data_IF_883877527321
#
_entry.id   IF_883877527321
#
_cell.length_a   1.000
_cell.length_b   1.000
_cell.length_c   1.000
_cell.angle_alpha   90.00
_cell.angle_beta   90.00
_cell.angle_gamma   90.00
#
_symmetry.space_group_name_H-M   'P 1'
#
loop_
_entity.id
_entity.type
_entity.pdbx_description
1 polymer ?
#
# COMPACT_ATOMS: atom_id res chain seq x y z
N UNK A 1 -12.03 18.81 13.03
CA UNK A 1 -11.84 19.98 11.78
C UNK A 1 -12.71 19.97 11.08
N UNK A 2 -13.25 21.37 9.56
CA UNK A 2 -14.59 21.27 9.00
C UNK A 2 -13.29 21.00 8.03
N UNK A 3 -14.32 20.09 6.74
CA UNK A 3 -13.58 20.11 5.18
C UNK A 3 -13.09 21.27 4.41
N UNK A 4 -13.97 22.52 5.02
CA UNK A 4 -13.64 23.38 4.21
C UNK A 4 -12.03 23.93 4.44
N UNK A 5 -11.79 23.64 5.64
CA UNK A 5 -10.49 23.94 6.29
C UNK A 5 -9.24 23.31 5.76
N UNK A 6 -10.04 21.91 5.32
CA UNK A 6 -8.90 21.14 4.70
C UNK A 6 -8.72 21.38 3.30
N UNK A 7 -10.00 21.63 2.70
CA UNK A 7 -9.69 22.14 1.03
C UNK A 7 -8.76 23.29 0.59
N UNK A 8 -8.26 24.36 1.82
CA UNK A 8 -7.72 25.33 1.48
C UNK A 8 -6.19 25.05 1.82
N UNK A 9 -6.23 23.92 2.53
CA UNK A 9 -4.40 23.37 3.01
C UNK A 9 -3.84 22.25 2.09
N UNK A 10 -4.99 21.73 1.51
CA UNK A 10 -4.78 20.57 0.52
C UNK A 10 -3.89 20.94 -0.50
N UNK A 11 -3.58 21.81 -1.34
CA UNK A 11 -2.48 22.49 -2.27
C UNK A 11 -0.88 22.33 -1.41
N UNK A 12 -0.69 22.83 -0.49
CA UNK A 12 0.28 22.90 0.87
C UNK A 12 0.37 21.51 1.02
N UNK A 13 -0.39 20.44 1.46
CA UNK A 13 -0.26 18.94 1.80
C UNK A 13 -0.04 18.31 0.56
N UNK A 14 -0.25 18.46 -0.44
CA UNK A 14 0.56 17.94 -1.85
C UNK A 14 1.59 18.14 -1.77
N UNK A 15 1.96 19.33 -2.04
CA UNK A 15 3.29 20.26 -2.38
C UNK A 15 4.58 19.36 -1.21
N UNK A 16 3.96 19.16 -0.16
CA UNK A 16 4.72 18.67 1.03
C UNK A 16 4.85 16.81 1.05
N UNK A 17 3.49 16.21 0.41
CA UNK A 17 3.71 14.80 0.69
C UNK A 17 4.44 14.59 -0.69
N UNK A 18 4.54 15.46 -1.86
CA UNK A 18 5.64 14.95 -2.89
C UNK A 18 7.08 14.78 -2.45
N UNK A 19 7.72 15.96 -2.59
CA UNK A 19 8.80 16.04 -1.23
C UNK A 19 8.85 14.46 -0.44
N UNK A 20 8.28 14.13 0.05
CA UNK A 20 8.68 12.98 1.18
C UNK A 20 8.36 11.80 0.10
N UNK A 21 7.77 11.80 -0.74
CA UNK A 21 7.22 10.94 -1.88
C UNK A 21 8.72 10.53 -2.67
N UNK A 22 9.24 11.59 -3.11
CA UNK A 22 10.99 11.39 -3.58
C UNK A 22 11.97 11.64 -3.35
N UNK A 23 11.92 11.88 -2.04
CA UNK A 23 12.60 11.60 -0.64
C UNK A 23 12.26 10.86 0.48
N UNK A 24 11.76 10.20 1.02
CA UNK A 24 11.23 9.79 2.46
C UNK A 24 12.27 10.15 3.73
N UNK A 25 13.41 9.91 3.42
CA UNK A 25 13.74 10.90 4.88
C UNK A 25 14.48 12.08 4.45
N UNK A 26 13.53 13.12 3.24
CA UNK A 26 13.97 15.07 3.45
C UNK A 26 13.39 15.38 4.63
N UNK A 27 14.44 16.55 5.07
CA UNK A 27 14.54 17.05 6.49
C UNK A 27 13.71 18.12 6.10
N UNK A 28 13.07 18.79 7.29
CA UNK A 28 12.11 19.25 7.04
C UNK A 28 12.62 21.34 6.71
N UNK A 29 13.49 21.02 6.62
CA UNK A 29 14.44 22.54 6.06
C UNK A 29 14.56 21.95 4.86
N UNK A 30 14.60 21.23 3.87
CA UNK A 30 15.20 21.18 2.65
C UNK A 30 13.43 21.29 2.15
N UNK A 31 12.21 20.63 2.81
CA UNK A 31 10.79 21.17 2.11
C UNK A 31 10.92 22.61 2.50
N UNK A 32 10.77 23.16 3.43
CA UNK A 32 11.36 24.21 3.38
C UNK A 32 11.08 24.85 2.33
N UNK A 33 12.56 24.87 2.22
CA UNK A 33 13.15 25.72 0.45
C UNK A 33 13.07 24.76 -0.96
N UNK A 34 12.46 23.64 -0.86
CA UNK A 34 11.84 23.20 -2.16
C UNK A 34 10.59 23.98 -2.44
N UNK A 35 9.55 23.95 -1.26
CA UNK A 35 8.19 24.57 -1.18
C UNK A 35 8.08 26.07 -0.85
N UNK A 36 9.07 26.69 -0.49
CA UNK A 36 8.55 28.01 0.24
C UNK A 36 7.62 28.16 1.25
N UNK A 37 7.12 26.80 1.89
CA UNK A 37 6.55 26.71 3.26
C UNK A 37 7.49 27.10 4.40
N UNK A 38 7.26 27.89 4.70
CA UNK A 38 7.67 28.06 6.23
C UNK A 38 8.14 26.42 7.22
N UNK A 39 8.83 26.36 7.82
CA UNK A 39 9.85 25.41 8.52
C UNK A 39 8.49 25.23 9.34
N UNK A 40 8.24 25.87 10.19
CA UNK A 40 6.86 25.92 11.81
C UNK A 40 5.50 25.37 10.65
N UNK A 41 5.32 25.95 9.72
CA UNK A 41 4.22 25.42 8.66
C UNK A 41 4.27 24.03 8.26
N UNK A 42 5.44 23.28 7.96
CA UNK A 42 5.92 22.12 7.13
C UNK A 42 5.52 21.08 8.47
N UNK A 43 6.60 21.53 9.64
CA UNK A 43 6.21 21.20 10.85
C UNK A 43 4.89 20.63 11.32
N UNK A 44 4.10 21.87 11.50
CA UNK A 44 2.40 21.67 11.87
C UNK A 44 1.38 20.95 10.85
N UNK A 45 1.96 21.24 9.63
CA UNK A 45 1.06 19.82 8.61
C UNK A 45 1.79 18.81 8.84
N UNK A 46 2.68 18.33 8.54
CA UNK A 46 2.99 16.68 8.95
C UNK A 46 2.36 16.03 10.57
N UNK A 47 2.45 17.33 11.27
CA UNK A 47 1.71 16.59 12.49
C UNK A 47 0.32 15.95 11.97
N UNK A 48 -0.21 17.17 11.57
CA UNK A 48 -1.92 17.21 11.06
C UNK A 48 -2.02 16.03 10.42
N UNK A 49 -1.07 16.14 8.87
CA UNK A 49 -0.74 14.85 8.06
C UNK A 49 -0.99 13.85 8.60
N UNK A 50 -0.27 12.92 9.06
CA UNK A 50 0.26 11.59 10.04
C UNK A 50 -1.41 11.47 11.28
N UNK A 51 -1.50 12.53 12.19
CA UNK A 51 -2.63 12.58 12.76
C UNK A 51 -4.07 12.43 11.98
N UNK A 52 -4.64 12.86 10.93
CA UNK A 52 -5.72 12.74 9.92
C UNK A 52 -5.49 11.95 9.04
N UNK A 53 -4.64 10.93 9.17
CA UNK A 53 -4.08 9.51 8.45
C UNK A 53 -4.39 10.56 6.47
N UNK A 54 -4.19 11.37 6.19
CA UNK A 54 -3.68 12.61 5.18
C UNK A 54 -2.41 11.50 4.77
N UNK A 55 -1.46 11.73 5.39
CA UNK A 55 -0.16 10.92 4.88
C UNK A 55 0.08 9.64 5.76
N UNK A 56 0.43 8.50 5.25
CA UNK A 56 0.57 7.14 6.07
C UNK A 56 2.01 7.32 5.28
N UNK A 57 3.01 6.83 6.46
CA UNK A 57 4.66 6.29 5.63
C UNK A 57 5.40 7.34 5.54
N UNK A 58 6.63 7.16 5.28
CA UNK A 58 6.68 6.12 4.46
C UNK A 58 6.92 4.98 4.88
N UNK A 59 6.25 3.67 4.03
CA UNK A 59 6.29 3.02 4.36
C UNK A 59 7.47 1.48 3.77
N UNK A 60 7.98 0.71 4.34
CA UNK A 60 8.72 -0.33 3.93
C UNK A 60 8.19 -1.31 3.21
N UNK A 61 8.32 -1.30 2.33
CA UNK A 61 8.01 -3.01 1.48
C UNK A 61 8.97 -3.90 1.16
N UNK A 62 9.76 -4.87 1.63
CA UNK A 62 10.57 -5.80 1.39
C UNK A 62 10.45 -6.05 0.39
N UNK A 63 11.46 -6.51 -0.98
CA UNK A 63 11.21 -7.00 -2.17
C UNK A 63 11.61 -8.54 -1.77
N UNK A 64 10.60 -9.43 -2.75
CA UNK A 64 10.82 -10.91 -3.00
C UNK A 64 12.34 -11.52 -3.22
N UNK A 65 12.93 -11.84 -2.39
CA UNK A 65 14.24 -12.49 -2.83
C UNK A 65 14.41 -14.07 -2.65
N UNK A 66 15.31 -14.61 -3.56
CA UNK A 66 15.16 -15.90 -2.98
C UNK A 66 15.31 -16.67 -1.77
N UNK A 67 15.73 -15.64 -0.91
CA UNK A 67 15.88 -16.61 0.46
C UNK A 67 14.87 -15.46 1.11
N UNK A 68 13.76 -15.07 0.85
CA UNK A 68 12.78 -14.39 1.43
C UNK A 68 11.64 -13.99 0.44
N UNK A 69 10.30 -14.91 1.05
CA UNK A 69 9.45 -14.20 0.11
C UNK A 69 8.29 -14.48 0.95
N UNK A 70 7.15 -13.25 0.90
CA UNK A 70 5.74 -13.36 1.47
C UNK A 70 4.74 -14.26 0.09
N UNK A 71 3.79 -14.57 1.37
CA UNK A 71 2.75 -15.02 0.91
C UNK A 71 1.62 -14.16 1.17
N UNK A 72 0.47 -13.97 -0.08
CA UNK A 72 -0.95 -13.61 0.51
C UNK A 72 -1.90 -14.70 0.14
N UNK A 73 -2.90 -14.69 1.26
CA UNK A 73 -4.48 -15.56 1.04
C UNK A 73 -5.37 -15.05 1.18
N UNK A 74 -6.30 -15.40 0.34
CA UNK A 74 -7.30 -14.88 0.15
C UNK A 74 -8.61 -15.62 0.97
N UNK A 75 -8.58 -15.49 2.29
CA UNK A 75 -9.69 -17.06 2.94
C UNK A 75 -10.88 -16.53 3.04
N UNK A 76 -12.02 -17.64 3.42
CA UNK A 76 -13.23 -17.34 3.70
C UNK A 76 -13.31 -17.95 4.95
N UNK A 77 -14.09 -17.89 5.95
CA UNK A 77 -13.96 -18.13 7.05
C UNK A 77 -15.91 -18.05 7.42
N UNK A 78 -16.41 -18.95 8.59
CA UNK A 78 -17.45 -18.52 8.74
C UNK A 78 -17.97 -17.67 9.51
N UNK A 79 -17.16 -17.15 10.41
CA UNK A 79 -17.18 -16.20 11.13
C UNK A 79 -15.79 -15.08 11.39
N UNK A 80 -15.77 -14.39 10.19
CA UNK A 80 -14.45 -13.57 9.66
C UNK A 80 -14.50 -12.78 10.68
N UNK A 81 -14.48 -12.05 11.18
CA UNK A 81 -14.37 -11.26 12.92
C UNK A 81 -13.85 -12.04 13.80
N UNK A 82 -14.07 -13.65 14.22
CA UNK A 82 -13.51 -14.37 15.30
C UNK A 82 -12.48 -14.76 14.81
N UNK A 83 -11.94 -14.99 13.08
CA UNK A 83 -11.05 -15.54 12.55
C UNK A 83 -9.87 -14.76 12.56
N UNK A 84 -10.50 -13.37 12.12
CA UNK A 84 -9.52 -12.33 12.30
C UNK A 84 -9.11 -11.67 13.71
N UNK A 85 -9.46 -11.85 14.32
CA UNK A 85 -9.16 -12.06 16.13
C UNK A 85 -8.17 -12.83 16.41
N UNK A 86 -8.47 -14.35 16.07
CA UNK A 86 -7.63 -15.43 16.43
C UNK A 86 -6.27 -15.26 15.58
N UNK A 87 -6.51 -14.60 14.38
CA UNK A 87 -4.76 -14.29 14.03
C UNK A 87 -4.53 -13.17 14.62
N UNK A 88 -4.24 -12.86 15.96
CA UNK A 88 -3.39 -11.81 16.87
C UNK A 88 -2.91 -12.54 17.05
N UNK A 89 -1.38 -12.27 17.32
CA UNK A 89 -0.01 -12.66 17.78
C UNK A 89 -0.11 -14.13 16.79
N UNK A 90 -0.52 -14.60 15.56
CA UNK A 90 -0.26 -15.40 14.79
C UNK A 90 1.15 -15.09 14.36
N UNK A 91 1.90 -16.38 14.72
CA UNK A 91 3.23 -16.66 14.22
C UNK A 91 3.63 -16.26 12.87
N UNK A 92 4.71 -15.62 12.01
CA UNK A 92 4.58 -15.48 10.44
C UNK A 92 3.88 -14.73 9.89
N UNK A 93 2.79 -13.78 10.34
CA UNK A 93 2.18 -13.20 9.97
C UNK A 93 2.04 -11.59 9.77
N UNK A 94 2.65 -11.13 8.78
CA UNK A 94 3.06 -9.74 8.41
C UNK A 94 1.83 -8.72 8.55
N UNK A 95 0.59 -9.28 7.58
CA UNK A 95 -0.89 -8.62 7.99
C UNK A 95 -2.24 -8.93 7.34
N UNK A 96 -3.18 -8.24 8.11
CA UNK A 96 -4.05 -9.17 8.11
C UNK A 96 -5.22 -8.05 7.81
N UNK A 97 -6.40 -8.57 7.11
CA UNK A 97 -7.76 -7.63 7.00
C UNK A 97 -8.99 -8.40 7.05
N UNK A 98 -9.79 -7.80 7.47
CA UNK A 98 -11.30 -8.42 7.35
C UNK A 98 -11.58 -7.77 6.45
N UNK A 99 -12.87 -8.04 5.75
CA UNK A 99 -13.14 -7.53 4.28
C UNK A 99 -14.79 -8.16 3.83
N UNK A 100 -15.53 -7.96 3.30
CA UNK A 100 -16.88 -8.20 2.85
C UNK A 100 -16.91 -8.38 1.49
N UNK A 101 -16.92 -9.62 0.40
CA UNK A 101 -16.79 -9.78 -0.77
C UNK A 101 -16.45 -11.51 -1.36
N UNK A 102 -16.16 -11.34 -2.25
CA UNK A 102 -15.49 -12.20 -2.88
C UNK A 102 -14.75 -13.43 -1.85
N UNK A 103 -13.89 -13.01 -0.69
CA UNK A 103 -13.06 -13.46 0.26
C UNK A 103 -13.09 -12.34 1.30
N UNK A 104 -13.31 -12.96 2.92
CA UNK A 104 -13.49 -11.96 3.71
C UNK A 104 -12.44 -11.92 4.47
N UNK A 105 -11.35 -13.15 4.20
CA UNK A 105 -9.70 -12.30 5.51
C UNK A 105 -9.04 -12.34 4.40
N UNK A 106 -8.25 -11.33 4.60
CA UNK A 106 -6.97 -12.08 3.81
C UNK A 106 -5.75 -11.41 4.63
N UNK A 107 -4.67 -12.21 4.22
CA UNK A 107 -3.11 -12.41 4.98
C UNK A 107 -2.54 -12.35 4.09
N UNK A 108 -0.90 -11.45 5.20
CA UNK A 108 0.13 -11.63 4.51
C UNK A 108 1.02 -12.69 5.28
N UNK A 109 1.32 -13.26 4.83
CA UNK A 109 2.77 -14.14 5.86
C UNK A 109 4.08 -14.50 5.40
N UNK A 110 5.15 -14.51 6.07
CA UNK A 110 6.10 -14.89 5.53
C UNK A 110 6.63 -16.70 5.59
N UNK A 111 5.94 -17.16 5.34
CA UNK A 111 5.61 -18.47 5.15
C UNK A 111 4.42 -18.67 4.47
N UNK A 112 4.48 -20.13 3.97
CA UNK A 112 3.29 -20.35 3.22
C UNK A 112 2.76 -21.63 3.93
N UNK A 113 1.73 -21.37 4.25
CA UNK A 113 0.94 -21.75 5.70
C UNK A 113 -0.44 -22.66 5.31
N UNK A 114 -0.68 -23.70 5.65
CA UNK A 114 -2.13 -24.39 5.71
C UNK A 114 -3.07 -23.80 6.57
N UNK A 115 -4.15 -23.25 5.70
CA UNK A 115 -5.19 -22.36 6.32
C UNK A 115 -6.23 -23.33 6.72
N UNK A 116 -6.27 -24.90 6.12
CA UNK A 116 -7.85 -25.61 5.73
C UNK A 116 -7.83 -26.55 7.46
N UNK A 117 -7.02 -26.37 8.27
CA UNK A 117 -6.77 -26.82 9.90
C UNK A 117 -7.64 -25.96 10.67
N UNK A 118 -7.70 -24.53 10.19
CA UNK A 118 -8.16 -23.54 11.03
C UNK A 118 -9.52 -23.62 11.34
N UNK A 119 -9.98 -23.59 12.45
CA UNK A 119 -11.48 -23.65 12.80
C UNK A 119 -12.37 -22.39 12.33
N UNK A 120 -13.30 -23.06 11.34
CA UNK A 120 -14.32 -22.52 10.52
C UNK A 120 -13.66 -22.19 9.72
N UNK A 121 -12.35 -22.26 9.51
CA UNK A 121 -12.25 -22.27 7.45
C UNK A 121 -13.51 -22.77 6.62
N UNK A 122 -13.29 -21.84 5.48
CA UNK A 122 -14.05 -22.46 4.48
C UNK A 122 -13.90 -22.94 3.13
N UNK A 123 -12.85 -22.47 2.79
CA UNK A 123 -12.45 -22.14 0.87
C UNK A 123 -11.28 -20.98 1.44
N UNK A 124 -10.26 -21.12 0.27
CA UNK A 124 -9.51 -19.92 -0.35
C UNK A 124 -9.35 -20.08 -1.54
N UNK A 125 -9.57 -18.57 -2.03
CA UNK A 125 -9.80 -18.53 -3.39
C UNK A 125 -8.25 -18.19 -4.37
N UNK A 126 -7.57 -17.87 -3.37
CA UNK A 126 -5.68 -17.56 -3.84
C UNK A 126 -5.14 -17.63 -2.73
N UNK A 127 -3.71 -18.24 -2.87
CA UNK A 127 -2.85 -18.62 -1.91
C UNK A 127 -1.69 -18.64 -2.20
N UNK A 128 -0.48 -17.44 -2.51
CA UNK A 128 0.39 -17.74 -3.80
C UNK A 128 1.59 -16.99 -2.93
N UNK A 129 2.59 -16.90 -3.78
CA UNK A 129 3.72 -16.05 -3.28
C UNK A 129 3.31 -14.16 -4.06
N UNK A 130 3.50 -13.92 -2.93
CA UNK A 130 3.52 -12.23 -2.85
C UNK A 130 4.44 -11.28 -3.65
N UNK A 131 4.25 -10.96 -5.07
CA UNK A 131 5.23 -10.20 -5.69
C UNK A 131 5.41 -8.47 -4.86
N UNK A 132 6.26 -7.89 -5.42
CA UNK A 132 6.56 -6.58 -5.03
C UNK A 132 5.73 -5.53 -4.84
N UNK A 133 5.54 -4.64 -3.73
CA UNK A 133 4.32 -3.62 -3.52
C UNK A 133 4.21 -2.77 -4.35
N UNK A 134 3.73 -1.83 -4.99
CA UNK A 134 3.77 -0.62 -5.47
C UNK A 134 2.42 0.21 -5.18
N UNK A 135 3.15 1.26 -4.45
CA UNK A 135 2.38 2.45 -4.82
C UNK A 135 2.56 3.42 -5.29
N UNK A 136 1.89 4.38 -6.36
CA UNK A 136 1.75 4.67 -8.01
C UNK A 136 2.03 6.57 -6.57
N UNK A 137 2.67 7.47 -7.52
CA UNK A 137 2.50 8.53 -6.97
C UNK A 137 0.93 9.61 -7.06
N UNK A 138 0.74 10.23 -5.93
CA UNK A 138 -0.39 10.74 -6.23
C UNK A 138 -0.46 11.88 -6.87
N UNK A 139 -1.14 12.44 -8.10
CA UNK A 139 -1.05 13.49 -8.29
C UNK A 139 -2.11 14.61 -8.25
N UNK A 140 -1.82 15.69 -8.05
CA UNK A 140 -2.77 16.51 -7.73
C UNK A 140 -4.00 16.92 -8.74
N UNK A 141 -4.45 16.10 -9.08
CA UNK A 141 -5.84 15.64 -9.66
C UNK A 141 -7.21 15.91 -8.58
N UNK A 142 -8.37 16.60 -9.15
CA UNK A 142 -9.77 15.56 -8.63
C UNK A 142 -9.71 14.63 -9.72
N UNK A 143 -10.89 13.81 -8.91
CA UNK A 143 -11.74 12.82 -9.76
C UNK A 143 -12.22 12.94 -11.15
N UNK A 144 -12.94 13.56 -11.47
CA UNK A 144 -13.29 13.97 -12.58
C UNK A 144 -12.20 14.34 -14.10
N UNK A 145 -10.94 15.02 -13.09
CA UNK A 145 -9.60 14.99 -14.15
C UNK A 145 -9.02 13.49 -14.07
N UNK A 146 -9.15 12.76 -13.13
CA UNK A 146 -8.30 11.28 -12.87
C UNK A 146 -9.22 10.26 -13.96
N UNK A 147 -10.10 10.47 -13.84
CA UNK A 147 -11.12 9.20 -14.77
C UNK A 147 -11.23 9.90 -16.16
N UNK A 148 -11.29 11.06 -16.40
CA UNK A 148 -10.96 11.57 -18.17
C UNK A 148 -9.65 10.87 -17.96
N UNK A 149 -8.14 10.99 -17.37
CA UNK A 149 -7.23 10.69 -17.93
C UNK A 149 -6.97 9.46 -17.80
N UNK A 150 -7.88 8.06 -17.26
CA UNK A 150 -7.77 6.98 -17.07
C UNK A 150 -8.62 6.74 -18.36
N UNK A 151 -9.93 7.31 -18.99
CA UNK A 151 -10.42 7.06 -20.19
C UNK A 151 -9.41 7.31 -20.87
N UNK A 152 -9.07 8.53 -21.33
CA UNK A 152 -7.96 8.80 -22.11
C UNK A 152 -6.72 8.07 -22.55
N UNK A 153 -6.35 6.91 -21.43
CA UNK A 153 -5.58 5.55 -21.66
C UNK A 153 -6.56 4.51 -21.56
N UNK A 154 -7.23 4.24 -21.93
CA UNK A 154 -8.22 3.20 -22.35
C UNK A 154 -8.17 2.68 -23.97
N UNK A 155 -6.97 1.96 -24.33
CA UNK A 155 -6.51 1.74 -25.13
C UNK A 155 -6.28 -0.14 -25.09
N UNK A 156 -6.20 -0.48 -26.85
CA UNK A 156 -5.76 -1.82 -26.52
C UNK A 156 -4.66 -2.74 -25.94
N UNK A 157 -4.42 -3.20 -24.86
CA UNK A 157 -3.22 -3.61 -23.74
C UNK A 157 -2.34 -4.20 -24.45
N UNK A 158 -1.12 -3.72 -24.35
CA UNK A 158 -0.32 -3.96 -25.19
C UNK A 158 1.02 -4.94 -24.86
N UNK A 159 1.20 -6.28 -24.88
CA UNK A 159 2.12 -7.15 -24.63
C UNK A 159 2.09 -7.72 -22.89
N UNK A 160 2.53 -8.22 -22.87
CA UNK A 160 2.43 -9.00 -21.66
C UNK A 160 3.08 -8.17 -20.60
N UNK A 161 3.04 -8.09 -19.09
CA UNK A 161 3.62 -7.47 -18.07
C UNK A 161 3.38 -7.81 -16.77
N UNK A 162 4.57 -8.01 -16.06
CA UNK A 162 4.15 -8.08 -14.63
C UNK A 162 4.88 -7.37 -13.77
N UNK A 163 4.12 -7.13 -12.61
CA UNK A 163 5.02 -6.32 -11.43
C UNK A 163 5.72 -7.55 -10.83
N UNK A 164 5.36 -9.03 -11.16
CA UNK A 164 6.74 -9.86 -10.39
C UNK A 164 8.31 -9.91 -10.41
N UNK A 165 8.56 -8.94 -9.50
CA UNK A 165 10.15 -8.92 -9.17
C UNK A 165 10.93 -9.40 -8.62
N UNK A 166 12.08 -10.42 -8.86
CA UNK A 166 12.57 -10.93 -7.33
C UNK A 166 13.97 -10.77 -7.19
N UNK A 167 14.44 -10.37 -5.88
CA UNK A 167 15.93 -9.83 -6.17
C UNK A 167 16.89 -11.12 -5.80
N UNK A 168 18.28 -11.16 -6.49
CA UNK A 168 18.96 -12.27 -6.01
C UNK A 168 19.24 -12.81 -4.73
N UNK A 169 19.21 -11.73 -4.33
CA UNK A 169 19.55 -12.43 -2.54
C UNK A 169 19.28 -11.52 -1.79
N UNK A 170 18.60 -11.24 -0.42
CA UNK A 170 18.75 -10.61 0.89
C UNK A 170 19.55 -10.97 2.16
N UNK A 171 20.67 -10.10 1.84
CA UNK A 171 21.96 -10.36 2.91
C UNK A 171 21.28 -9.93 4.62
N UNK A 172 20.37 -9.25 4.97
CA UNK A 172 19.42 -8.34 5.61
C UNK A 172 19.84 -9.91 7.25
N UNK A 173 20.61 -9.75 8.15
CA UNK A 173 21.10 -10.47 9.27
C UNK A 173 19.70 -9.85 10.34
N UNK A 174 19.63 -10.36 11.57
CA UNK A 174 18.74 -10.20 12.31
C UNK A 174 18.27 -9.08 12.82
N UNK A 175 19.68 -7.98 12.96
CA UNK A 175 19.88 -6.58 13.74
C UNK A 175 18.81 -6.05 12.07
N UNK A 176 19.44 -6.25 10.99
CA UNK A 176 18.76 -5.60 9.89
C UNK A 176 17.17 -5.92 9.61
N UNK A 177 16.98 -7.27 9.52
CA UNK A 177 15.48 -7.86 9.69
C UNK A 177 14.64 -7.13 11.39
N UNK A 178 15.10 -7.17 12.18
CA UNK A 178 14.35 -5.91 13.42
C UNK A 178 14.45 -3.98 13.07
N UNK A 179 15.53 -3.90 12.29
CA UNK A 179 14.95 -2.48 11.96
C UNK A 179 13.91 -2.64 11.28
N UNK A 180 14.18 -3.23 10.46
CA UNK A 180 12.99 -3.22 9.07
C UNK A 180 11.55 -3.44 9.26
N UNK A 181 11.45 -4.20 10.46
CA UNK A 181 10.18 -4.46 11.25
C UNK A 181 9.88 -3.36 12.44
N UNK A 182 10.90 -2.84 13.01
CA UNK A 182 10.44 -1.81 13.98
C UNK A 182 10.24 -0.10 13.21
N UNK A 183 11.09 -0.25 11.81
CA UNK A 183 10.59 1.53 11.00
C UNK A 183 9.80 1.03 9.93
N UNK A 184 9.39 -0.20 9.94
CA UNK A 184 7.80 -0.51 8.53
C UNK A 184 7.27 0.21 8.39
N UNK A 185 6.35 1.57 8.97
CA UNK A 185 5.40 1.66 9.43
C UNK A 185 5.65 3.35 9.04
N UNK A 186 6.92 3.83 9.15
CA UNK A 186 7.03 5.16 9.05
C UNK A 186 8.95 5.08 9.12
N UNK A 187 9.28 5.71 8.19
CA UNK A 187 10.81 5.35 8.14
C UNK A 187 11.19 7.28 8.90
N UNK A 188 10.64 7.72 9.00
CA UNK A 188 10.62 8.89 9.82
C UNK A 188 10.95 9.31 11.44
N UNK A 189 10.27 8.14 11.68
CA UNK A 189 10.19 8.14 13.24
C UNK A 189 11.47 8.38 13.47
N UNK A 190 11.78 8.85 14.92
CA UNK A 190 12.89 9.35 15.54
C UNK A 190 13.65 7.87 16.00
N UNK A 191 15.15 7.85 15.43
CA UNK A 191 15.93 6.60 15.14
C UNK A 191 16.26 5.98 16.61
N UNK A 192 16.68 7.34 17.35
CA UNK A 192 17.52 6.66 18.34
C UNK A 192 16.79 6.17 20.12
N UNK A 193 15.13 6.09 19.92
CA UNK A 193 14.80 5.33 20.68
C UNK A 193 15.02 3.45 20.45
N UNK A 194 14.37 3.78 19.21
CA UNK A 194 14.51 1.98 18.85
C UNK A 194 15.65 1.39 19.29
N UNK A 195 16.87 2.61 18.65
CA UNK A 195 18.22 1.61 18.49
C UNK A 195 18.91 1.25 19.90
N UNK A 196 18.30 2.16 21.03
CA UNK A 196 18.64 1.87 22.66
C UNK A 196 17.60 0.97 22.74
N UNK A 197 16.42 0.64 22.14
CA UNK A 197 15.44 -0.47 22.73
C UNK A 197 15.90 -1.99 22.44
N UNK A 198 16.55 -1.43 20.68
CA UNK A 198 16.95 -2.65 20.35
C UNK A 198 18.50 -3.22 20.20
N UNK A 199 18.86 -2.36 21.28
CA UNK A 199 20.70 -2.44 21.13
C UNK A 199 21.77 -2.31 20.16
N UNK A 200 21.14 -1.39 19.19
CA UNK A 200 21.62 -1.69 17.69
C UNK A 200 22.42 -0.47 17.87
N UNK A 201 23.69 -0.32 17.21
CA UNK A 201 24.91 0.72 17.41
C UNK A 201 24.39 2.01 15.80
N UNK A 202 24.29 3.13 16.34
CA UNK A 202 23.74 3.81 15.19
C UNK A 202 24.78 3.74 13.61
N UNK A 203 26.04 3.42 13.40
CA UNK A 203 26.56 2.85 12.09
C UNK A 203 26.05 2.03 11.63
N UNK A 204 25.68 0.97 12.27
CA UNK A 204 24.71 -0.42 11.52
C UNK A 204 23.46 0.32 11.19
N UNK A 205 22.56 1.16 11.95
CA UNK A 205 21.51 2.01 10.93
C UNK A 205 21.94 2.52 10.16
N UNK A 206 23.08 3.56 10.24
CA UNK A 206 23.24 3.87 8.67
C UNK A 206 23.60 3.43 7.66
N UNK A 207 24.29 2.34 7.16
CA UNK A 207 24.43 1.30 6.63
C UNK A 207 23.36 0.46 6.24
N UNK A 208 22.47 0.32 6.86
CA UNK A 208 21.02 -0.13 6.63
C UNK A 208 20.40 0.22 6.03
N UNK A 209 20.12 1.97 6.43
CA UNK A 209 19.46 2.71 5.99
C UNK A 209 20.08 3.26 4.47
N UNK A 210 21.43 3.54 4.27
CA UNK A 210 21.65 3.77 2.98
C UNK A 210 21.45 2.54 1.90
N UNK A 211 21.76 1.11 2.22
CA UNK A 211 21.27 0.10 1.18
C UNK A 211 20.03 -0.23 0.90
N UNK A 212 19.39 0.39 2.03
CA UNK A 212 17.31 -0.36 1.74
C UNK A 212 16.97 -0.20 0.21
N UNK A 213 17.54 0.70 -0.28
CA UNK A 213 16.36 0.89 -1.81
C UNK A 213 17.04 -0.19 -2.42
N UNK A 214 17.90 -0.92 -2.36
CA UNK A 214 18.54 -2.08 -2.81
C UNK A 214 17.33 -3.52 -2.60
N UNK A 215 17.20 -3.41 -1.12
CA UNK A 215 16.35 -4.70 -0.65
C UNK A 215 14.84 -4.28 -0.79
N UNK A 216 14.12 -3.14 -0.17
CA UNK A 216 13.05 -2.59 -0.26
C UNK A 216 12.94 -1.35 -0.68
N UNK A 217 11.31 -0.99 -1.41
CA UNK A 217 10.62 0.01 -1.68
C UNK A 217 10.22 0.90 -0.21
N UNK A 218 10.16 2.26 -0.87
CA UNK A 218 9.57 2.96 0.22
C UNK A 218 8.64 3.74 -0.17
N UNK A 219 6.75 3.84 0.63
CA UNK A 219 6.32 4.50 -0.38
C UNK A 219 4.95 5.05 0.72
N UNK A 220 5.17 6.31 0.36
CA UNK A 220 4.60 7.42 0.94
C UNK A 220 3.04 7.01 0.25
N UNK A 221 2.12 7.42 0.96
CA UNK A 221 0.70 6.59 1.25
C UNK A 221 0.07 8.25 1.36
N UNK A 222 -0.53 8.68 0.40
CA UNK A 222 -1.65 10.08 0.55
C UNK A 222 -3.44 9.96 0.51
N UNK A 223 -3.77 10.35 0.89
CA UNK A 223 -5.15 10.62 1.27
C UNK A 223 -6.02 12.13 1.19
N UNK A 224 -5.78 12.99 0.33
CA UNK A 224 -6.03 14.06 0.74
C UNK A 224 -7.08 14.53 1.85
N UNK A 225 -8.29 13.80 2.15
CA UNK A 225 -9.31 14.12 2.95
C UNK A 225 -9.27 13.28 4.30
N UNK A 226 -8.15 12.08 4.99
CA UNK A 226 -7.78 11.48 5.69
C UNK A 226 -8.74 9.79 4.97
N UNK A 227 -7.55 9.21 5.42
CA UNK A 227 -8.07 7.34 5.32
C UNK A 227 -9.39 7.37 5.86
N UNK A 228 -9.75 7.53 6.83
CA UNK A 228 -11.40 6.67 7.29
C UNK A 228 -12.29 7.79 6.49
N UNK A 229 -12.19 8.81 5.68
CA UNK A 229 -13.28 9.09 4.62
C UNK A 229 -13.26 7.76 3.97
N UNK A 230 -12.79 7.27 3.24
CA UNK A 230 -12.19 6.66 2.12
C UNK A 230 -12.83 5.15 2.53
N UNK A 231 -14.23 5.33 1.52
CA UNK A 231 -14.31 3.32 0.56
C UNK A 231 -13.22 2.83 0.12
N UNK A 232 -12.65 1.47 1.03
CA UNK A 232 -11.97 0.60 0.36
C UNK A 232 -12.20 -0.65 0.10
N UNK A 233 -11.75 -0.81 -1.11
CA UNK A 233 -11.95 -1.82 -1.82
C UNK A 233 -10.79 -2.28 -2.91
N UNK A 234 -10.36 -4.05 -2.23
CA UNK A 234 -9.46 -4.37 -3.16
C UNK A 234 -10.57 -5.43 -4.03
N UNK A 235 -9.76 -5.13 -5.47
CA UNK A 235 -10.13 -5.64 -6.66
C UNK A 235 -9.09 -6.92 -6.71
N UNK A 236 -9.00 -8.11 -7.06
CA UNK A 236 -7.92 -9.38 -7.33
C UNK A 236 -8.43 -9.36 -9.45
N UNK A 237 -7.17 -8.95 -9.85
CA UNK A 237 -7.84 -8.82 -11.22
C UNK A 237 -6.70 -10.41 -11.86
N UNK A 238 -7.32 -11.33 -12.95
CA UNK A 238 -6.48 -12.47 -13.49
C UNK A 238 -6.07 -11.70 -14.71
N UNK A 239 -4.69 -11.53 -14.65
CA UNK A 239 -4.72 -10.61 -16.00
C UNK A 239 -2.66 -10.91 -16.01
N UNK A 240 -2.39 -11.01 -17.51
CA UNK A 240 -1.25 -10.67 -17.78
C UNK A 240 -0.52 -9.55 -17.99
N UNK A 241 -1.49 -8.28 -18.10
CA UNK A 241 -1.40 -6.77 -18.74
C UNK A 241 -0.82 -6.13 -16.90
N UNK A 242 -0.01 -6.39 -15.87
CA UNK A 242 -0.64 -5.94 -14.88
C UNK A 242 0.42 -4.31 -14.51
N UNK A 243 1.50 -4.23 -15.57
CA UNK A 243 1.84 -2.72 -15.39
C UNK A 243 0.55 -1.87 -16.01
N UNK A 244 0.52 -2.63 -17.04
CA UNK A 244 -0.63 -1.20 -17.61
C UNK A 244 -1.90 -0.94 -16.79
N UNK A 245 -2.50 -1.86 -15.85
CA UNK A 245 -3.24 -1.64 -15.07
C UNK A 245 -2.98 -0.72 -13.78
N UNK A 246 -1.56 -0.95 -13.07
CA UNK A 246 -1.22 -0.24 -12.01
C UNK A 246 -0.97 1.03 -12.78
N UNK A 247 -0.51 1.52 -13.64
CA UNK A 247 -0.68 2.55 -14.81
C UNK A 247 -1.75 3.67 -14.65
N UNK A 248 -2.53 3.10 -15.22
CA UNK A 248 -4.31 3.50 -15.47
C UNK A 248 -4.64 3.73 -13.77
N UNK A 249 -4.79 2.68 -12.97
CA UNK A 249 -5.76 2.54 -11.59
C UNK A 249 -4.66 3.19 -10.63
N UNK A 250 -3.39 4.01 -10.98
CA UNK A 250 -2.32 4.75 -10.10
C UNK A 250 -3.05 6.54 -10.49
N UNK A 251 -3.88 6.56 -11.76
CA UNK A 251 -3.94 7.71 -11.47
C UNK A 251 -4.94 8.42 -10.76
N UNK A 252 -5.99 7.52 -9.91
CA UNK A 252 -6.51 7.85 -8.63
C UNK A 252 -6.11 9.31 -8.06
N UNK A 253 -6.98 9.90 -7.73
CA UNK A 253 -6.62 11.10 -6.59
C UNK A 253 -6.14 10.85 -5.32
N UNK A 254 -5.98 9.81 -4.76
CA UNK A 254 -5.59 8.82 -3.89
C UNK A 254 -4.95 7.68 -3.58
N UNK A 255 -3.93 7.38 -2.96
CA UNK A 255 -2.94 6.32 -2.89
C UNK A 255 -3.91 5.05 -2.91
N UNK A 256 -3.57 4.34 -4.26
CA UNK A 256 -3.97 3.24 -4.55
C UNK A 256 -2.48 2.34 -4.24
N UNK A 257 -2.68 1.32 -3.86
CA UNK A 257 -1.79 -0.09 -3.68
C UNK A 257 -1.76 -1.42 -4.50
N UNK A 258 -1.20 -1.67 -4.73
CA UNK A 258 -0.50 -3.11 -6.00
C UNK A 258 0.20 -4.15 -5.21
N UNK A 259 0.15 -5.34 -5.82
CA UNK A 259 0.91 -6.36 -5.89
C UNK A 259 0.73 -7.61 -6.75
N UNK A 260 1.39 -8.27 -6.87
CA UNK A 260 1.02 -9.63 -8.27
C UNK A 260 1.14 -10.90 -6.82
N UNK A 261 0.02 -11.27 -7.43
CA UNK A 261 -0.40 -13.12 -6.94
C UNK A 261 -0.39 -14.41 -7.60
N UNK A 262 0.63 -14.61 -8.05
CA UNK A 262 0.77 -15.01 -8.72
C UNK A 262 0.38 -14.75 -10.72
N UNK A 263 -0.55 -15.31 -11.22
CA UNK A 263 -1.41 -14.67 -12.78
C UNK A 263 -2.40 -13.43 -11.79
N UNK A 264 -2.21 -13.07 -10.82
CA UNK A 264 -3.38 -12.37 -10.66
C UNK A 264 -2.68 -10.97 -9.85
N UNK A 265 -3.55 -9.74 -10.54
CA UNK A 265 -3.22 -8.52 -9.74
C UNK A 265 -4.02 -8.00 -8.60
N UNK A 266 -4.12 -7.93 -7.51
CA UNK A 266 -4.09 -7.14 -6.34
C UNK A 266 -4.40 -5.65 -6.69
N UNK A 267 -5.10 -4.81 -6.89
CA UNK A 267 -5.34 -3.18 -6.83
C UNK A 267 -6.27 -2.87 -5.65
N UNK A 268 -5.90 -2.50 -4.17
CA UNK A 268 -6.21 -1.81 -3.11
C UNK A 268 -6.99 -0.03 -3.77
N UNK A 269 -8.24 0.10 -3.82
CA UNK A 269 -8.29 1.43 -4.13
C UNK A 269 -9.16 2.00 -3.66
N UNK A 270 -9.34 3.16 -3.45
CA UNK A 270 -9.72 4.36 -1.78
C UNK A 270 -10.53 5.14 -2.68
N UNK A 271 -11.92 5.60 -2.36
CA UNK A 271 -13.10 5.98 -2.93
C UNK A 271 -14.05 7.18 -1.76
N UNK A 272 -14.06 7.94 -2.21
CA UNK A 272 -14.58 9.04 -1.06
C UNK A 272 -16.53 8.80 -0.79
N UNK A 273 -16.84 8.39 -2.08
CA UNK A 273 -18.40 8.35 -1.78
C UNK A 273 -19.02 7.48 -3.08
N UNK A 274 -20.30 7.41 -3.01
CA UNK A 274 -21.03 6.51 -3.80
C UNK A 274 -20.90 6.63 -5.37
N UNK A 275 -20.60 7.79 -5.80
CA UNK A 275 -20.93 8.44 -6.92
C UNK A 275 -19.04 7.77 -7.54
N UNK A 276 -18.01 7.93 -7.06
CA UNK A 276 -16.61 7.72 -7.10
C UNK A 276 -16.60 5.72 -7.41
N UNK A 277 -17.34 5.68 -6.62
CA UNK A 277 -17.40 4.04 -6.55
C UNK A 277 -18.29 3.67 -8.12
N UNK A 278 -19.46 4.33 -8.09
CA UNK A 278 -20.30 3.59 -9.08
C UNK A 278 -19.59 4.33 -10.74
N UNK A 279 -18.78 5.18 -10.58
CA UNK A 279 -18.07 5.36 -11.93
C UNK A 279 -16.89 4.43 -11.84
N UNK A 280 -16.34 4.18 -11.22
CA UNK A 280 -15.19 3.69 -10.91
C UNK A 280 -15.36 2.07 -11.27
N UNK A 281 -16.78 1.60 -10.50
CA UNK A 281 -17.13 0.06 -11.36
C UNK A 281 -17.20 0.22 -12.50
N UNK A 282 -17.90 0.95 -13.21
CA UNK A 282 -18.55 1.11 -14.63
C UNK A 282 -16.87 1.08 -15.74
N UNK A 283 -15.43 1.69 -15.06
CA UNK A 283 -14.64 1.80 -15.90
C UNK A 283 -13.81 0.88 -15.26
N UNK A 284 -13.87 -0.06 -14.64
CA UNK A 284 -13.45 -1.57 -14.77
C UNK A 284 -14.28 -2.42 -15.56
N UNK A 285 -15.30 -2.01 -15.88
CA UNK A 285 -16.01 -2.86 -16.57
C UNK A 285 -15.43 -2.71 -18.13
N UNK A 286 -15.74 -1.13 -18.31
CA UNK A 286 -14.87 -1.21 -19.69
C UNK A 286 -13.05 -1.79 -19.38
N UNK A 287 -12.50 -1.63 -18.98
CA UNK A 287 -10.75 -2.17 -18.99
C UNK A 287 -11.12 -3.61 -19.03
N UNK A 288 -12.23 -4.38 -18.42
CA UNK A 288 -12.78 -5.74 -19.19
C UNK A 288 -13.06 -5.67 -20.29
N UNK A 289 -13.67 -5.08 -21.03
CA UNK A 289 -14.01 -5.31 -22.54
C UNK A 289 -13.27 -5.12 -23.29
N UNK A 290 -11.96 -3.93 -22.67
CA UNK A 290 -10.96 -3.86 -23.64
C UNK A 290 -9.85 -4.67 -23.27
N UNK A 291 -9.88 -6.06 -22.40
CA UNK A 291 -9.16 -7.28 -22.40
C UNK A 291 -8.25 -7.18 -21.58
N UNK A 292 -8.23 -5.98 -20.49
CA UNK A 292 -7.16 -5.83 -20.05
C UNK A 292 -7.16 -6.96 -18.64
N UNK A 293 -7.81 -7.76 -18.40
CA UNK A 293 -8.14 -8.37 -17.26
C UNK A 293 -9.27 -9.85 -17.96
N UNK A 294 -8.92 -10.68 -17.53
CA UNK A 294 -10.03 -12.64 -17.91
C UNK A 294 -11.15 -12.24 -16.62
N UNK A 295 -10.89 -11.96 -15.74
CA UNK A 295 -11.94 -12.30 -14.35
C UNK A 295 -11.44 -11.08 -13.47
N UNK A 296 -12.07 -10.96 -12.62
CA UNK A 296 -11.84 -10.11 -11.27
C UNK A 296 -12.44 -10.60 -10.19
N UNK A 297 -11.97 -10.63 -9.30
CA UNK A 297 -12.70 -10.50 -7.86
C UNK A 297 -12.75 -9.24 -6.78
N UNK A 298 -13.89 -8.94 -6.18
CA UNK A 298 -13.82 -8.06 -5.77
C UNK A 298 -14.31 -7.98 -3.88
N UNK A 299 -13.99 -7.36 -3.09
CA UNK A 299 -13.89 -7.44 -1.52
C UNK A 299 -13.79 -6.37 -1.25
N UNK A 300 -14.52 -5.54 -0.44
CA UNK A 300 -14.78 -4.15 0.78
C UNK A 300 -13.88 -4.34 2.07
N UNK A 301 -12.77 -3.38 2.27
CA UNK A 301 -12.13 -3.93 3.00
C UNK A 301 -12.81 -2.83 4.25
N UNK A 302 -13.24 -3.74 5.43
CA UNK A 302 -13.47 -3.16 7.14
C UNK A 302 -12.57 -3.01 7.77
N UNK A 303 -11.41 -3.44 7.75
CA UNK A 303 -10.42 -2.91 8.48
C UNK A 303 -8.83 -3.62 8.44
N UNK A 304 -7.74 -3.48 8.39
CA UNK A 304 -6.19 -3.96 8.15
C UNK A 304 -5.88 -3.49 9.11
N UNK A 305 -5.03 -4.26 10.05
CA UNK A 305 -4.27 -4.27 11.04
C UNK A 305 -2.57 -5.24 10.43
N UNK A 306 -1.70 -4.20 10.43
CA UNK A 306 -0.60 -4.30 10.29
C UNK A 306 -0.03 -5.49 11.77
N UNK A 307 0.51 -6.14 11.47
CA UNK A 307 1.23 -6.98 12.96
C UNK A 307 2.71 -6.76 13.59
#
# INVERSE_FOLDING_TARGET
>A
MSRISIEKRLPKYHKIYEQIYEDPSIPLYQIMKNTGISRSTVSRYLIEMYGLSILKGPLIFVKPAQNYHQYAAFLKFEHPLRAYQGFKGFPSLYSRSVLVGAWNIMVVCEKFMNFSSLKGFRDCLLHEAKGVTYVPKVASFDWDTSLEKMYSSLFHPRGKSSLYHEIPHNHWEKEEWTLATRFKHNIRTHAMPILKESGIRFEKYQKWFSSLRAYAHMYTAFYPYGLDQYFVFDFLFRTEHQKQLVDILGMLPSSSLFFSVDSYLLARLSLLNKKEKDELFSFILDLGEEGYFTDFHCASVVSTSYL
#
